data_IF_186959106588
#
_entry.id   IF_186959106588
#
_cell.length_a   1.000
_cell.length_b   1.000
_cell.length_c   1.000
_cell.angle_alpha   90.00
_cell.angle_beta   90.00
_cell.angle_gamma   90.00
#
_symmetry.space_group_name_H-M   'P 1'
#
loop_
_entity.id
_entity.type
_entity.pdbx_description
1 polymer ?
#
# COMPACT_ATOMS: atom_id res chain seq x y z
N UNK A 1 13.72 17.63 -19.86
CA UNK A 1 12.72 17.57 -19.37
C UNK A 1 12.45 17.68 -17.63
N UNK A 2 11.64 18.48 -17.00
CA UNK A 2 11.68 18.25 -15.38
C UNK A 2 11.74 17.12 -14.81
N UNK A 3 12.59 16.29 -14.02
CA UNK A 3 12.14 14.73 -13.36
C UNK A 3 11.02 15.41 -12.15
N UNK A 4 10.15 14.73 -12.02
CA UNK A 4 9.03 14.74 -10.95
C UNK A 4 9.16 13.66 -9.95
N UNK A 5 8.71 14.23 -8.34
CA UNK A 5 8.67 12.55 -7.58
C UNK A 5 7.65 13.52 -7.09
N UNK A 6 6.78 12.16 -5.90
CA UNK A 6 5.67 12.43 -5.25
C UNK A 6 5.20 10.91 -4.51
N UNK A 7 4.65 10.86 -3.68
CA UNK A 7 3.92 9.84 -2.67
C UNK A 7 3.00 10.04 -3.53
N UNK A 8 2.06 8.63 -3.61
CA UNK A 8 0.78 7.82 -3.75
C UNK A 8 0.03 6.96 -3.03
N UNK A 9 -0.53 7.03 -2.12
CA UNK A 9 -1.12 6.61 -0.74
C UNK A 9 -2.28 4.88 -1.71
N UNK A 10 -2.10 4.04 -1.87
CA UNK A 10 -3.91 3.01 -2.12
C UNK A 10 -4.22 2.85 -1.03
N UNK A 11 -5.53 3.35 -0.88
CA UNK A 11 -6.49 3.21 0.41
C UNK A 11 -7.55 2.59 -0.25
N UNK A 12 -8.06 1.57 0.67
CA UNK A 12 -9.40 0.77 0.61
C UNK A 12 -9.74 -0.19 1.32
N UNK A 13 -11.21 -1.54 1.20
CA UNK A 13 -10.70 -2.41 2.36
C UNK A 13 -10.27 -3.03 2.09
N UNK A 14 -10.05 -4.23 3.00
CA UNK A 14 -9.38 -5.49 2.93
C UNK A 14 -9.69 -6.10 2.11
N UNK A 15 -8.79 -7.21 1.31
CA UNK A 15 -8.64 -8.27 0.05
C UNK A 15 -8.97 -7.31 -1.24
N UNK A 16 -9.57 -5.65 -1.38
CA UNK A 16 -9.96 -5.30 -3.03
C UNK A 16 -8.13 -5.17 -3.67
N UNK A 17 -7.13 -5.99 -3.38
CA UNK A 17 -6.18 -6.08 -3.83
C UNK A 17 -5.05 -5.04 -4.30
N UNK A 18 -5.01 -3.97 -3.47
CA UNK A 18 -3.53 -3.08 -3.12
C UNK A 18 -2.70 -3.36 -3.47
N UNK A 19 -2.18 -4.38 -2.75
CA UNK A 19 -0.70 -5.13 -2.01
C UNK A 19 0.10 -5.82 -4.14
N UNK A 20 -1.42 -6.10 -4.08
CA UNK A 20 -1.22 -6.88 -5.70
C UNK A 20 -0.82 -5.60 -6.62
N UNK A 21 -1.42 -5.10 -6.57
CA UNK A 21 -1.17 -3.58 -8.03
C UNK A 21 0.12 -2.72 -7.49
N UNK A 22 0.54 -2.76 -6.01
CA UNK A 22 1.86 -2.48 -5.58
C UNK A 22 3.04 -3.12 -6.33
N UNK A 23 2.81 -4.47 -6.08
CA UNK A 23 3.73 -5.39 -6.46
C UNK A 23 4.01 -5.38 -8.29
N UNK A 24 2.44 -5.13 -8.76
CA UNK A 24 2.73 -4.99 -9.93
C UNK A 24 3.43 -3.92 -10.72
N UNK A 25 2.91 -2.78 -10.00
CA UNK A 25 3.92 -1.34 -10.46
C UNK A 25 5.11 -1.36 -10.00
N UNK A 26 5.53 -1.89 -9.26
CA UNK A 26 6.66 -2.25 -8.98
C UNK A 26 7.92 -2.74 -9.73
N UNK A 27 7.25 -4.27 -10.28
CA UNK A 27 7.58 -5.17 -11.06
C UNK A 27 8.40 -6.21 -10.12
N UNK A 28 8.01 -6.39 -9.18
CA UNK A 28 8.76 -7.12 -8.00
C UNK A 28 8.00 -7.81 -6.91
N UNK A 29 7.86 -8.49 -6.10
CA UNK A 29 6.80 -9.13 -4.92
C UNK A 29 7.30 -8.46 -3.83
N UNK A 30 7.17 -7.49 -3.41
CA UNK A 30 7.57 -6.46 -2.62
C UNK A 30 6.42 -6.45 -0.95
N UNK A 31 5.38 -6.35 -1.60
CA UNK A 31 3.84 -6.81 -0.57
C UNK A 31 4.07 -8.55 -0.67
N UNK A 32 3.13 -8.54 0.71
CA UNK A 32 2.75 -9.85 0.70
C UNK A 32 1.22 -9.71 0.25
N UNK A 33 0.98 -11.00 -0.30
CA UNK A 33 -0.58 -10.74 -0.78
C UNK A 33 -1.82 -12.18 -0.23
N UNK A 34 -2.52 -12.45 0.19
CA UNK A 34 -3.51 -13.32 0.91
C UNK A 34 -4.96 -12.90 0.64
N UNK A 35 -5.45 -13.59 0.87
CA UNK A 35 -7.16 -13.90 1.08
C UNK A 35 -7.53 -13.90 2.43
N UNK A 36 -6.26 -13.78 3.72
CA UNK A 36 -6.84 -13.15 4.61
C UNK A 36 -6.54 -11.80 5.03
N UNK A 37 -7.77 -11.43 5.50
CA UNK A 37 -8.20 -9.92 5.89
C UNK A 37 -6.66 -9.81 7.14
N UNK A 38 -6.23 -8.48 7.20
CA UNK A 38 -5.04 -7.93 8.04
C UNK A 38 -4.10 -8.28 7.30
N UNK A 39 -3.44 -8.99 6.32
CA UNK A 39 -2.42 -9.12 5.56
C UNK A 39 -1.18 -8.41 5.93
N UNK A 40 -1.39 -6.87 5.55
CA UNK A 40 -0.80 -5.41 5.48
C UNK A 40 -0.91 -5.10 6.56
N UNK A 41 -0.09 -5.39 7.39
CA UNK A 41 -0.16 -4.32 8.92
C UNK A 41 0.97 -3.54 9.19
N UNK A 42 1.93 -3.14 8.28
CA UNK A 42 3.16 -1.95 8.08
C UNK A 42 2.68 -1.39 6.94
N UNK A 43 2.96 0.14 7.10
CA UNK A 43 3.42 0.34 5.72
C UNK A 43 4.36 -0.32 5.35
N UNK A 44 3.74 -0.82 3.71
CA UNK A 44 4.90 -1.06 2.54
C UNK A 44 5.54 0.69 1.49
N UNK A 45 6.55 0.46 1.31
CA UNK A 45 6.91 1.75 0.17
C UNK A 45 7.60 1.05 -1.00
N UNK A 46 6.37 1.24 -2.00
CA UNK A 46 7.15 0.73 -3.53
C UNK A 46 7.82 1.84 -4.30
N UNK A 47 8.91 1.65 -4.68
CA UNK A 47 9.73 2.54 -5.66
C UNK A 47 9.51 2.51 -6.83
N UNK A 48 8.78 2.72 -7.91
CA UNK A 48 8.71 3.15 -9.06
C UNK A 48 9.38 4.11 -9.49
N UNK A 49 10.59 4.01 -10.70
CA UNK A 49 11.63 4.76 -10.93
C UNK A 49 11.68 4.58 -12.75
N UNK A 50 11.63 6.02 -13.23
CA UNK A 50 11.43 5.97 -14.52
C UNK A 50 12.09 7.49 -15.05
N UNK A 51 12.59 7.44 -16.33
CA UNK A 51 13.54 8.72 -16.77
C UNK A 51 12.90 9.66 -16.38
N UNK A 52 11.40 9.84 -16.17
CA UNK A 52 10.92 10.92 -16.33
C UNK A 52 10.67 11.53 -14.55
N UNK A 53 10.79 10.76 -14.02
CA UNK A 53 10.12 10.70 -12.21
C UNK A 53 10.26 9.39 -11.52
N UNK A 54 9.96 9.96 -10.46
CA UNK A 54 9.76 9.09 -9.36
C UNK A 54 8.42 9.12 -8.27
N UNK A 55 7.92 7.36 -8.18
CA UNK A 55 6.62 7.55 -7.50
C UNK A 55 6.97 6.68 -6.16
N UNK A 56 6.76 6.97 -5.22
CA UNK A 56 6.88 6.49 -3.94
C UNK A 56 5.00 5.93 -3.41
N UNK A 57 4.75 4.61 -3.68
CA UNK A 57 3.45 4.32 -3.44
C UNK A 57 3.53 3.83 -2.12
N UNK A 58 2.61 4.03 -1.17
CA UNK A 58 2.44 3.88 0.20
C UNK A 58 1.42 2.71 -0.15
N UNK A 59 1.12 1.30 0.37
CA UNK A 59 0.65 0.30 0.55
C UNK A 59 0.16 0.26 1.89
N UNK A 60 -1.26 0.65 2.14
CA UNK A 60 -1.59 0.82 3.49
C UNK A 60 -2.12 -0.41 3.91
N UNK A 61 -3.02 -0.77 5.79
CA UNK A 61 -3.82 -1.87 5.45
C UNK A 61 -5.17 -1.78 5.13
N UNK A 62 -5.81 -3.00 5.24
CA UNK A 62 -7.36 -2.30 4.45
C UNK A 62 -8.29 -1.80 6.00
N UNK A 63 -8.91 -0.23 5.16
CA UNK A 63 -9.53 0.15 5.89
C UNK A 63 -11.01 -0.57 6.59
N UNK A 64 -11.55 -0.84 7.71
CA UNK A 64 -12.38 -1.60 8.02
C UNK A 64 -13.10 -0.81 9.84
N UNK A 65 -14.11 -1.41 9.60
CA UNK A 65 -14.95 -1.30 10.99
C UNK A 65 -14.14 -2.46 11.70
N UNK A 66 -13.29 -1.71 12.90
CA UNK A 66 -12.57 -2.24 14.09
C UNK A 66 -13.51 -2.83 15.02
N UNK A 67 -12.78 -3.81 15.25
CA UNK A 67 -13.68 -4.90 16.42
C UNK A 67 -12.72 -5.11 17.11
N UNK A 68 -11.49 -5.12 17.32
CA UNK A 68 -10.12 -5.17 18.35
C UNK A 68 -9.62 -4.31 18.47
N UNK A 69 -8.36 -3.85 19.33
CA UNK A 69 -7.49 -2.99 19.41
C UNK A 69 -6.44 -3.06 17.75
N UNK A 70 -5.73 -4.10 17.51
CA UNK A 70 -5.39 -3.89 16.37
C UNK A 70 -6.37 -3.77 14.89
N UNK A 71 -7.34 -3.94 14.84
CA UNK A 71 -8.35 -3.49 13.68
C UNK A 71 -8.12 -1.66 14.43
N UNK A 72 -8.14 -0.96 15.40
CA UNK A 72 -8.21 0.34 15.61
C UNK A 72 -6.40 0.49 15.03
N UNK A 73 -5.27 -0.06 15.66
CA UNK A 73 -4.12 0.53 14.89
C UNK A 73 -3.68 0.41 13.87
N UNK A 74 -4.76 -0.70 13.03
CA UNK A 74 -4.43 0.04 11.30
C UNK A 74 -5.03 0.35 10.57
N UNK A 75 -6.11 1.39 11.06
CA UNK A 75 -6.71 2.05 10.42
C UNK A 75 -6.12 3.30 10.61
N UNK A 76 -5.35 3.75 11.66
CA UNK A 76 -4.14 4.66 12.42
C UNK A 76 -3.53 4.95 11.14
N UNK A 77 -2.81 4.24 10.36
CA UNK A 77 -1.95 3.77 9.85
C UNK A 77 -2.26 4.68 8.33
N UNK A 78 -3.39 4.66 7.68
CA UNK A 78 -4.34 4.67 6.56
C UNK A 78 -3.98 6.57 6.60
N UNK A 79 -2.64 6.84 5.52
CA UNK A 79 -2.29 8.10 5.02
C UNK A 79 -2.68 8.45 3.65
#
# INVERSE_FOLDING_TARGET
MTFRSGFVSFVGRPNVGKSTLTNALVGEKIAIVSNRPQTTRRLIRGIVHQATGQLVIIDTPGMHKPKTLLGERLNELVV
#
